data_IF_839489048338
#
_entry.id   IF_839489048338
#
_cell.length_a   1.000
_cell.length_b   1.000
_cell.length_c   1.000
_cell.angle_alpha   90.00
_cell.angle_beta   90.00
_cell.angle_gamma   90.00
#
_symmetry.space_group_name_H-M   'P 1'
#
loop_
_entity.id
_entity.type
_entity.pdbx_description
1 polymer ?
#
# COMPACT_ATOMS: atom_id res chain seq x y z
N UNK A 1 -18.44 -20.68 -0.54
CA UNK A 1 -17.67 -20.73 -1.93
C UNK A 1 -17.04 -19.51 -1.69
N UNK A 2 -15.21 -19.27 -1.90
CA UNK A 2 -14.31 -18.22 -1.76
C UNK A 2 -13.54 -18.37 -2.94
N UNK A 3 -13.03 -17.36 -3.38
CA UNK A 3 -11.48 -16.58 -4.26
C UNK A 3 -10.29 -16.83 -3.42
N UNK A 4 -9.15 -17.00 -3.38
CA UNK A 4 -8.20 -17.06 -2.65
C UNK A 4 -7.23 -16.14 -3.52
N UNK A 5 -6.39 -15.02 -3.60
CA UNK A 5 -5.32 -14.49 -3.68
C UNK A 5 -4.13 -14.78 -2.90
N UNK A 6 -2.97 -15.43 -2.94
CA UNK A 6 -2.19 -16.00 -1.82
C UNK A 6 -1.50 -14.50 -2.00
N UNK A 7 -0.40 -14.82 -0.22
CA UNK A 7 -0.34 -13.56 -0.07
C UNK A 7 0.89 -12.35 -0.58
N UNK A 8 0.86 -11.23 -1.38
CA UNK A 8 1.77 -11.20 -1.72
C UNK A 8 2.40 -10.01 -1.04
N UNK A 9 2.02 -9.30 0.41
CA UNK A 9 2.74 -9.12 1.12
C UNK A 9 4.08 -9.89 2.18
N UNK A 10 3.88 -11.31 1.54
CA UNK A 10 5.02 -12.02 2.36
C UNK A 10 6.08 -12.14 1.04
N UNK A 11 6.08 -11.78 0.03
CA UNK A 11 6.73 -11.14 -0.94
C UNK A 11 7.92 -10.72 -0.78
N UNK A 12 9.60 -10.59 -1.19
CA UNK A 12 10.46 -9.89 -0.98
C UNK A 12 11.25 -9.71 -2.72
N UNK A 13 11.01 -8.06 -2.33
CA UNK A 13 12.16 -7.42 -3.48
C UNK A 13 13.78 -8.07 -3.45
N UNK A 14 14.35 -8.62 -2.14
CA UNK A 14 15.90 -9.05 -2.16
C UNK A 14 15.22 -10.60 -2.46
N UNK A 15 16.27 -11.09 -3.32
CA UNK A 15 16.05 -12.89 -4.19
C UNK A 15 15.06 -13.10 -4.19
N UNK A 16 13.99 -12.06 -5.37
CA UNK A 16 13.02 -12.69 -5.87
C UNK A 16 12.31 -13.57 -6.29
N UNK A 17 13.26 -14.65 -6.59
CA UNK A 17 12.99 -16.14 -7.45
C UNK A 17 13.26 -17.16 -6.00
N UNK A 18 12.78 -16.75 -4.67
CA UNK A 18 12.38 -16.96 -3.53
C UNK A 18 10.75 -17.30 -3.44
N UNK A 19 10.12 -16.14 -4.36
CA UNK A 19 8.93 -15.97 -4.28
C UNK A 19 8.33 -17.20 -4.77
N UNK A 20 9.02 -17.72 -5.90
CA UNK A 20 8.13 -18.87 -6.61
C UNK A 20 8.27 -20.53 -5.80
N UNK A 21 8.81 -20.34 -4.53
CA UNK A 21 8.65 -21.19 -3.87
C UNK A 21 7.58 -20.68 -2.63
N UNK A 22 7.37 -19.17 -2.09
CA UNK A 22 6.57 -18.63 -1.29
C UNK A 22 5.02 -18.95 -1.92
N UNK A 23 4.79 -18.50 -3.23
CA UNK A 23 3.59 -19.02 -4.16
C UNK A 23 2.86 -20.04 -3.94
N UNK A 24 3.96 -21.20 -4.49
CA UNK A 24 3.80 -22.60 -4.62
C UNK A 24 3.07 -23.22 -2.68
N UNK A 25 3.84 -22.34 -1.99
CA UNK A 25 3.07 -23.50 -0.75
C UNK A 25 2.34 -22.82 -0.31
N UNK A 26 1.52 -21.45 -0.21
CA UNK A 26 0.81 -20.92 -0.02
C UNK A 26 -0.62 -21.22 -0.70
N UNK A 27 -0.35 -21.89 -2.16
CA UNK A 27 -1.15 -21.78 -3.48
C UNK A 27 -1.56 -23.59 -2.41
N UNK A 28 -0.80 -24.43 -2.09
CA UNK A 28 -0.91 -25.53 -1.68
C UNK A 28 -1.62 -26.05 -0.23
N UNK A 29 -1.65 -24.46 0.51
CA UNK A 29 -2.32 -24.52 1.33
C UNK A 29 -3.87 -24.44 1.58
N UNK A 30 -4.43 -23.67 0.33
CA UNK A 30 -5.60 -23.59 -0.04
C UNK A 30 -5.88 -24.13 -1.28
N UNK A 31 -5.64 -25.31 -1.91
CA UNK A 31 -5.90 -26.26 -2.61
C UNK A 31 -5.62 -27.72 -2.60
N UNK A 32 -4.94 -28.19 -1.60
CA UNK A 32 -4.80 -30.10 -1.01
C UNK A 32 -6.54 -29.97 -0.49
N UNK A 33 -6.80 -29.10 0.44
CA UNK A 33 -8.31 -30.16 1.31
C UNK A 33 -9.02 -30.12 -0.18
N UNK A 34 -10.36 -31.03 -0.29
CA UNK A 34 -10.96 -31.35 -1.52
C UNK A 34 -12.40 -30.71 -1.43
N UNK A 35 -12.29 -30.88 0.50
CA UNK A 35 -13.53 -29.83 0.90
C UNK A 35 -13.73 -28.75 1.25
N UNK A 36 -12.49 -28.21 1.63
CA UNK A 36 -12.34 -26.88 1.82
C UNK A 36 -11.27 -25.89 0.54
N UNK A 37 -10.82 -26.71 -0.22
CA UNK A 37 -10.45 -25.63 -1.29
C UNK A 37 -11.28 -24.87 -1.91
N UNK A 38 -10.29 -23.52 -2.12
CA UNK A 38 -10.97 -22.36 -2.80
C UNK A 38 -11.38 -22.46 -4.26
N UNK A 39 -12.09 -21.78 -4.73
CA UNK A 39 -12.64 -22.27 -6.24
C UNK A 39 -12.44 -21.17 -7.38
N UNK A 40 -11.87 -19.84 -6.66
CA UNK A 40 -11.04 -19.59 -7.83
C UNK A 40 -9.84 -19.19 -6.73
N UNK A 41 -8.93 -19.20 -7.66
CA UNK A 41 -6.72 -18.91 -7.62
C UNK A 41 -6.31 -17.88 -8.10
N UNK A 42 -6.32 -17.01 -7.30
CA UNK A 42 -5.41 -16.04 -8.21
C UNK A 42 -3.64 -16.18 -7.42
N UNK A 43 -2.76 -16.51 -8.34
CA UNK A 43 -0.92 -16.22 -8.10
C UNK A 43 -0.62 -15.19 -8.05
N UNK A 44 0.06 -14.13 -7.41
CA UNK A 44 1.37 -13.33 -8.22
C UNK A 44 2.13 -13.38 -8.63
N UNK A 45 2.66 -12.70 -9.15
CA UNK A 45 4.04 -12.98 -9.93
C UNK A 45 5.46 -13.28 -8.63
N UNK A 46 6.34 -13.90 -9.44
CA UNK A 46 7.16 -14.08 -8.46
C UNK A 46 8.01 -12.93 -8.01
N UNK A 47 7.88 -11.21 -9.23
CA UNK A 47 8.75 -10.37 -9.24
C UNK A 47 7.49 -9.50 -8.75
N UNK A 48 6.31 -9.53 -7.84
CA UNK A 48 5.46 -8.74 -7.34
C UNK A 48 5.93 -7.47 -6.50
N UNK A 49 7.00 -8.12 -5.40
CA UNK A 49 7.28 -6.78 -4.77
C UNK A 49 8.57 -5.53 -5.93
N UNK A 50 8.88 -6.25 -6.53
CA UNK A 50 9.26 -5.32 -7.67
C UNK A 50 8.59 -4.19 -8.70
N UNK A 51 7.52 -4.37 -8.90
CA UNK A 51 6.32 -3.79 -9.68
C UNK A 51 5.62 -4.78 -10.59
N UNK A 52 5.16 -3.96 -11.31
CA UNK A 52 4.09 -4.74 -12.12
C UNK A 52 4.69 -6.15 -13.11
N UNK A 53 4.36 -7.06 -12.94
CA UNK A 53 4.62 -8.24 -13.71
C UNK A 53 4.10 -8.57 -15.25
N UNK A 54 5.63 -8.67 -15.64
CA UNK A 54 5.32 -8.81 -17.45
C UNK A 54 4.72 -9.56 -18.03
N UNK A 55 4.30 -9.81 -19.03
CA UNK A 55 3.61 -11.34 -20.04
C UNK A 55 4.37 -12.69 -19.12
N UNK A 56 5.54 -12.43 -19.48
CA UNK A 56 6.25 -13.70 -18.77
C UNK A 56 6.17 -14.34 -17.62
N UNK A 57 6.46 -13.43 -16.44
CA UNK A 57 6.18 -13.69 -15.23
C UNK A 57 4.88 -14.44 -15.29
N UNK A 58 3.87 -13.48 -15.43
CA UNK A 58 1.98 -14.15 -15.55
C UNK A 58 2.69 -14.96 -16.05
N UNK A 59 2.87 -15.67 -17.15
CA UNK A 59 2.79 -16.98 -17.12
C UNK A 59 3.71 -18.20 -16.71
N UNK A 60 4.92 -17.71 -15.51
CA UNK A 60 5.14 -18.47 -14.69
C UNK A 60 4.09 -18.89 -13.66
N UNK A 61 3.83 -17.69 -13.28
CA UNK A 61 2.49 -17.96 -12.41
C UNK A 61 1.50 -18.82 -12.70
N UNK A 62 0.85 -18.77 -14.13
CA UNK A 62 -0.06 -19.86 -14.75
C UNK A 62 0.31 -21.38 -14.93
N UNK A 63 1.39 -21.57 -15.39
CA UNK A 63 2.45 -22.85 -15.32
C UNK A 63 2.36 -23.46 -13.92
N UNK A 64 2.62 -22.68 -13.08
CA UNK A 64 3.07 -23.60 -11.55
C UNK A 64 1.05 -23.78 -11.64
N UNK A 65 -0.04 -22.73 -11.59
CA UNK A 65 -1.09 -23.33 -11.32
C UNK A 65 -1.37 -25.03 -12.77
N UNK A 66 -1.08 -24.61 -13.55
CA UNK A 66 -0.94 -25.80 -14.68
C UNK A 66 -0.48 -27.59 -14.09
N UNK A 67 0.78 -26.65 -13.48
CA UNK A 67 1.45 -28.22 -13.38
C UNK A 67 0.63 -28.15 -11.58
N UNK A 68 0.48 -28.15 -11.08
CA UNK A 68 -0.61 -28.53 -9.75
C UNK A 68 -1.78 -29.08 -10.02
N UNK A 69 -2.47 -28.51 -11.13
CA UNK A 69 -4.17 -29.24 -11.68
C UNK A 69 -3.56 -30.75 -12.57
N UNK A 70 -2.53 -30.49 -13.84
CA UNK A 70 -2.30 -31.79 -14.50
C UNK A 70 -1.16 -32.87 -14.20
N UNK A 71 0.02 -31.99 -13.94
CA UNK A 71 0.70 -33.12 -13.24
C UNK A 71 1.11 -34.03 -11.87
N UNK A 72 -0.27 -32.97 -11.15
CA UNK A 72 -0.52 -33.87 -10.08
C UNK A 72 -1.49 -34.46 -10.15
N UNK A 73 -1.80 -35.54 -8.71
CA UNK A 73 -2.80 -36.22 -8.80
C UNK A 73 -3.65 -35.52 -7.31
N UNK A 74 -3.58 -34.48 -7.46
CA UNK A 74 -4.27 -33.80 -6.18
C UNK A 74 -5.43 -33.51 -6.67
N UNK A 75 -5.85 -33.64 -8.21
CA UNK A 75 -7.32 -33.44 -8.38
C UNK A 75 -7.87 -34.72 -8.22
N UNK A 76 -7.25 -35.82 -7.98
CA UNK A 76 -7.90 -37.34 -8.59
C UNK A 76 -8.56 -37.75 -6.72
N UNK A 77 -7.40 -37.34 -5.93
CA UNK A 77 -8.16 -38.03 -4.77
C UNK A 77 -9.02 -37.83 -3.55
N UNK A 78 -9.27 -38.35 -2.63
CA UNK A 78 -9.98 -37.99 -1.67
C UNK A 78 -9.35 -36.53 -0.49
N UNK A 79 -9.86 -36.18 -0.01
CA UNK A 79 -9.01 -34.99 1.23
C UNK A 79 -8.13 -35.56 2.25
N UNK A 80 -6.92 -35.62 1.71
CA UNK A 80 -5.60 -35.75 2.13
C UNK A 80 -5.68 -35.21 3.90
N UNK A 81 -6.86 -34.77 4.65
CA UNK A 81 -6.72 -34.16 5.99
C UNK A 81 -7.90 -35.16 6.76
N UNK A 82 -8.72 -35.85 6.84
CA UNK A 82 -9.42 -36.52 7.18
C UNK A 82 -9.12 -37.47 7.77
N UNK A 83 -9.37 -37.23 8.83
CA UNK A 83 -8.81 -38.40 10.28
C UNK A 83 -7.43 -37.38 10.91
N UNK A 84 -7.19 -36.30 10.48
CA UNK A 84 -5.52 -35.88 10.44
C UNK A 84 -6.08 -34.95 12.32
N UNK A 85 -5.96 -35.51 13.01
CA UNK A 85 -5.82 -34.95 14.84
C UNK A 85 -5.44 -33.69 14.67
N UNK A 86 -4.06 -33.54 13.96
CA UNK A 86 -3.70 -32.40 14.27
C UNK A 86 -4.66 -30.73 13.11
N UNK A 87 -4.66 -30.94 11.88
CA UNK A 87 -5.50 -30.19 11.33
C UNK A 87 -7.10 -30.61 12.01
N UNK A 88 -7.61 -31.23 12.17
CA UNK A 88 -9.01 -31.37 13.04
C UNK A 88 -8.66 -29.86 14.19
N UNK A 89 -7.57 -30.25 15.33
CA UNK A 89 -7.02 -29.67 16.29
C UNK A 89 -6.88 -28.08 16.08
N UNK A 90 -6.15 -28.14 15.05
CA UNK A 90 -6.06 -26.36 14.49
C UNK A 90 -7.32 -25.58 13.92
N UNK A 91 -8.31 -26.53 13.26
CA UNK A 91 -9.18 -25.91 13.10
C UNK A 91 -10.52 -25.62 13.57
N UNK A 92 -10.46 -25.89 14.60
CA UNK A 92 -11.57 -26.06 16.27
C UNK A 92 -10.86 -24.55 16.82
N UNK A 93 -9.61 -24.49 17.16
CA UNK A 93 -9.18 -23.40 17.56
C UNK A 93 -9.31 -22.03 16.84
N UNK A 94 -8.79 -22.10 15.65
CA UNK A 94 -9.27 -21.13 14.72
C UNK A 94 -10.73 -20.69 14.63
N UNK A 95 -11.55 -21.52 14.41
CA UNK A 95 -12.98 -21.55 15.21
C UNK A 95 -13.51 -20.51 16.32
N UNK A 96 -12.96 -21.15 17.56
CA UNK A 96 -13.40 -20.54 18.36
C UNK A 96 -12.76 -19.17 18.56
N UNK A 97 -11.34 -19.03 18.14
CA UNK A 97 -11.20 -17.68 18.35
C UNK A 97 -11.79 -16.59 17.03
N UNK A 98 -12.06 -17.38 15.82
CA UNK A 98 -12.66 -16.51 14.98
C UNK A 98 -14.14 -15.75 15.64
N UNK A 99 -14.86 -16.76 16.44
CA UNK A 99 -16.31 -16.75 16.85
C UNK A 99 -16.21 -15.53 18.02
N UNK A 100 -14.97 -15.74 19.53
CA UNK A 100 -14.69 -14.54 19.78
C UNK A 100 -14.69 -13.56 19.06
N UNK A 101 -13.63 -13.18 18.28
CA UNK A 101 -13.80 -12.00 17.69
C UNK A 101 -14.98 -11.61 17.13
N UNK A 102 -16.24 -12.40 16.68
CA UNK A 102 -17.17 -11.61 15.82
C UNK A 102 -17.82 -11.49 16.99
N UNK A 103 -18.37 -11.94 18.22
CA UNK A 103 -19.10 -11.81 19.05
C UNK A 103 -18.63 -10.31 19.98
N UNK A 104 -16.76 -10.02 19.56
CA UNK A 104 -16.60 -8.78 20.36
C UNK A 104 -17.19 -7.79 19.10
N UNK A 105 -17.06 -7.80 18.41
CA UNK A 105 -17.46 -6.98 16.90
C UNK A 105 -19.15 -7.15 16.61
N UNK A 106 -20.23 -7.37 17.45
CA UNK A 106 -21.38 -7.90 17.60
C UNK A 106 -21.37 -6.89 18.74
N UNK A 107 -20.81 -6.79 19.68
CA UNK A 107 -20.75 -6.02 21.22
C UNK A 107 -20.27 -4.50 20.34
N UNK A 108 -19.80 -4.55 19.75
CA UNK A 108 -19.33 -3.19 19.34
C UNK A 108 -20.42 -2.24 18.34
N UNK A 109 -21.87 -3.13 18.28
CA UNK A 109 -22.28 -2.32 17.56
C UNK A 109 -22.37 -3.15 15.86
N UNK A 110 -21.78 -4.52 15.33
CA UNK A 110 -21.44 -4.51 14.43
C UNK A 110 -20.75 -3.71 13.74
N UNK A 111 -20.05 -4.37 12.24
CA UNK A 111 -18.72 -4.26 11.52
C UNK A 111 -18.27 -2.94 10.91
N UNK A 112 -19.91 -2.56 11.15
CA UNK A 112 -19.44 -1.33 10.54
C UNK A 112 -19.00 0.04 11.41
N UNK A 113 -19.30 0.00 13.16
CA UNK A 113 -18.78 0.66 13.73
C UNK A 113 -17.60 0.34 14.66
N UNK A 114 -17.41 -0.85 14.54
CA UNK A 114 -16.03 -1.61 14.83
C UNK A 114 -14.95 -0.96 13.66
N UNK A 115 -15.02 -0.65 12.74
CA UNK A 115 -14.10 -0.02 11.50
C UNK A 115 -12.96 0.29 12.29
N UNK A 116 -13.15 1.25 13.11
CA UNK A 116 -11.83 1.73 13.50
C UNK A 116 -10.70 0.95 14.37
N UNK A 117 -11.58 0.14 15.55
CA UNK A 117 -11.15 -1.27 16.01
C UNK A 117 -10.49 -2.16 14.99
N UNK A 118 -10.88 -2.56 14.41
CA UNK A 118 -10.65 -3.50 13.01
C UNK A 118 -9.25 -3.09 12.14
N UNK A 119 -9.61 -2.03 12.32
CA UNK A 119 -8.22 -1.22 11.70
C UNK A 119 -6.69 -0.72 12.14
N UNK A 120 -6.92 -0.42 14.01
CA UNK A 120 -6.21 -0.61 14.48
C UNK A 120 -5.40 -1.99 14.97
N UNK A 121 -6.22 -2.99 15.23
CA UNK A 121 -6.29 -4.20 15.39
C UNK A 121 -4.96 -5.11 14.10
N UNK A 122 -5.08 -4.60 12.89
CA UNK A 122 -4.78 -4.68 11.79
C UNK A 122 -3.41 -3.79 11.70
N UNK A 123 -3.02 -3.34 12.32
CA UNK A 123 -2.19 -2.34 12.23
C UNK A 123 -1.20 -2.42 13.24
N UNK A 124 -1.40 -2.65 14.65
CA UNK A 124 -0.89 -3.85 15.85
C UNK A 124 -0.46 -4.84 15.49
N UNK A 125 -1.54 -5.90 14.57
CA UNK A 125 -0.48 -7.26 14.68
C UNK A 125 0.69 -6.94 13.59
N UNK A 126 0.33 -6.12 12.46
CA UNK A 126 1.39 -5.78 11.21
C UNK A 126 2.65 -5.45 12.04
N UNK A 127 2.62 -4.36 13.37
CA UNK A 127 4.09 -3.85 13.71
C UNK A 127 4.43 -4.83 14.81
N UNK A 128 4.03 -5.79 15.33
CA UNK A 128 4.40 -7.15 16.00
C UNK A 128 5.40 -7.74 14.96
N UNK A 129 4.61 -7.86 13.46
CA UNK A 129 5.50 -8.74 12.42
C UNK A 129 6.44 -8.03 11.59
N UNK A 130 6.63 -6.62 11.78
CA UNK A 130 7.83 -6.02 11.85
C UNK A 130 8.79 -6.34 12.49
N UNK A 131 8.37 -5.91 13.95
CA UNK A 131 9.59 -5.76 14.87
C UNK A 131 10.10 -7.45 15.08
N UNK A 132 9.55 -8.23 14.27
CA UNK A 132 9.85 -9.87 14.98
C UNK A 132 10.72 -10.11 13.44
N UNK A 133 10.62 -9.53 12.59
CA UNK A 133 11.41 -9.64 10.79
C UNK A 133 12.91 -8.22 11.72
N UNK A 134 12.75 -7.34 12.32
CA UNK A 134 13.71 -6.45 12.62
C UNK A 134 14.50 -6.86 13.53
N UNK A 135 14.27 -7.43 14.54
CA UNK A 135 15.12 -8.58 15.20
C UNK A 135 15.60 -9.62 15.19
N UNK A 136 14.78 -10.10 14.02
CA UNK A 136 15.22 -11.55 13.63
C UNK A 136 14.57 -12.74 13.93
N UNK A 137 13.64 -12.91 14.94
CA UNK A 137 13.05 -13.79 15.91
C UNK A 137 11.59 -14.10 14.70
N UNK A 138 11.63 -13.69 13.90
CA UNK A 138 10.90 -13.70 12.18
C UNK A 138 12.09 -13.58 11.18
N UNK A 139 11.97 -15.18 10.78
CA UNK A 139 13.08 -15.31 9.70
C UNK A 139 12.35 -15.26 8.48
N UNK A 140 13.30 -13.95 7.30
CA UNK A 140 12.97 -13.87 6.00
C UNK A 140 13.81 -14.11 5.48
N UNK A 141 14.24 -15.43 4.55
CA UNK A 141 15.05 -16.20 3.82
C UNK A 141 15.57 -14.47 2.71
N UNK A 142 16.36 -14.00 2.60
CA UNK A 142 17.24 -13.91 1.69
C UNK A 142 16.98 -11.61 1.99
N UNK A 143 16.32 -11.62 3.31
CA UNK A 143 15.95 -10.41 3.72
C UNK A 143 17.13 -10.54 4.86
N UNK A 144 16.43 -11.06 5.90
CA UNK A 144 16.97 -10.77 7.56
C UNK A 144 17.90 -11.89 7.63
N UNK A 145 18.09 -13.15 7.03
CA UNK A 145 18.88 -14.53 6.88
C UNK A 145 18.86 -14.68 5.41
N UNK A 146 20.38 -15.57 5.85
CA UNK A 146 21.21 -15.94 4.35
C UNK A 146 20.69 -14.93 3.10
N UNK A 147 21.87 -13.86 3.35
CA UNK A 147 21.77 -12.64 2.55
C UNK A 147 22.67 -12.69 1.24
N UNK A 148 23.88 -13.39 1.34
CA UNK A 148 24.64 -13.63 0.70
C UNK A 148 23.80 -14.49 -0.62
N UNK A 149 24.36 -13.92 -1.58
CA UNK A 149 23.79 -14.53 -2.96
C UNK A 149 24.73 -14.46 -4.24
N UNK A 150 24.46 -15.49 -5.25
CA UNK A 150 25.17 -15.10 -6.60
C UNK A 150 24.34 -14.01 -7.41
N UNK A 151 24.98 -13.17 -8.31
CA UNK A 151 24.09 -12.28 -9.49
C UNK A 151 23.13 -12.90 -9.78
N UNK A 152 21.57 -12.34 -10.01
CA UNK A 152 20.50 -13.13 -10.77
C UNK A 152 20.31 -12.91 -12.06
N UNK A 153 20.57 -13.79 -12.84
CA UNK A 153 20.20 -13.46 -14.44
C UNK A 153 18.57 -13.04 -14.70
N UNK A 154 17.81 -13.33 -13.80
CA UNK A 154 16.36 -12.73 -13.74
C UNK A 154 16.12 -11.15 -13.50
N UNK A 155 17.07 -10.75 -12.41
CA UNK A 155 16.81 -9.52 -11.69
C UNK A 155 17.56 -8.41 -12.01
N UNK A 156 18.41 -8.09 -13.30
CA UNK A 156 19.32 -7.64 -13.44
C UNK A 156 19.27 -6.69 -15.48
N UNK A 157 17.97 -6.68 -15.53
CA UNK A 157 17.80 -5.79 -17.00
C UNK A 157 17.08 -4.46 -16.60
N UNK A 158 16.88 -3.55 -17.64
CA UNK A 158 16.21 -2.62 -17.32
C UNK A 158 14.87 -2.68 -17.93
N UNK A 159 14.40 -4.17 -18.32
CA UNK A 159 13.45 -5.11 -18.31
C UNK A 159 12.32 -5.63 -17.29
N UNK A 160 13.06 -5.39 -16.09
CA UNK A 160 12.72 -6.54 -14.43
C UNK A 160 10.98 -6.20 -14.48
N UNK A 161 10.28 -5.01 -14.88
CA UNK A 161 8.98 -4.99 -14.58
C UNK A 161 8.12 -4.06 -15.57
N UNK A 162 6.82 -4.41 -15.79
CA UNK A 162 6.19 -3.59 -17.02
C UNK A 162 6.23 -2.15 -16.39
N UNK A 163 6.42 -1.29 -17.30
CA UNK A 163 6.17 0.18 -17.49
C UNK A 163 5.01 0.36 -18.72
N UNK A 164 4.42 1.79 -18.03
CA UNK A 164 3.20 2.13 -19.29
C UNK A 164 4.13 3.39 -20.02
N UNK A 165 3.92 3.30 -21.07
CA UNK A 165 4.04 4.21 -22.29
C UNK A 165 3.31 5.66 -22.05
N UNK A 166 3.61 6.59 -21.63
CA UNK A 166 3.34 8.17 -21.20
C UNK A 166 2.42 8.58 -22.35
N UNK A 167 2.66 7.75 -23.80
CA UNK A 167 1.33 8.41 -24.58
C UNK A 167 -0.17 7.60 -24.53
N UNK A 168 -0.10 6.46 -23.57
CA UNK A 168 -0.93 6.04 -23.54
C UNK A 168 -2.29 7.00 -22.89
N UNK A 169 -1.78 7.81 -21.64
CA UNK A 169 -2.34 8.47 -20.99
C UNK A 169 -2.91 9.90 -22.35
N UNK A 170 -2.03 10.13 -23.09
CA UNK A 170 -2.37 11.04 -24.17
C UNK A 170 -3.26 11.09 -24.92
N UNK A 171 -3.18 9.63 -25.12
CA UNK A 171 -4.25 8.74 -25.71
C UNK A 171 -5.83 8.77 -25.44
N UNK A 172 -5.76 8.50 -23.77
CA UNK A 172 -7.10 8.15 -23.68
C UNK A 172 -7.46 9.43 -23.21
N UNK A 173 -6.82 10.52 -22.74
CA UNK A 173 -7.31 12.23 -23.10
C UNK A 173 -8.07 12.71 -24.09
N UNK A 174 -6.89 12.04 -25.47
CA UNK A 174 -7.90 12.79 -26.59
C UNK A 174 -8.90 11.63 -26.81
N UNK A 175 -9.16 10.39 -26.37
CA UNK A 175 -10.44 9.72 -26.52
C UNK A 175 -11.97 10.33 -25.56
N UNK A 176 -11.28 10.70 -24.45
CA UNK A 176 -12.33 11.20 -23.52
C UNK A 176 -13.21 12.56 -24.06
N UNK A 177 -11.85 13.29 -24.77
CA UNK A 177 -12.29 14.69 -25.41
C UNK A 177 -13.12 14.25 -26.41
N UNK A 178 -12.92 13.74 -27.22
CA UNK A 178 -13.91 13.39 -28.55
C UNK A 178 -15.09 12.78 -28.39
N UNK A 179 -15.13 11.68 -26.77
CA UNK A 179 -16.35 11.48 -26.81
C UNK A 179 -17.53 12.20 -25.93
N UNK A 180 -16.78 13.11 -25.10
CA UNK A 180 -17.42 14.35 -24.48
C UNK A 180 -17.85 14.81 -26.14
N UNK A 181 -17.55 15.33 -26.73
CA UNK A 181 -18.25 16.34 -27.91
C UNK A 181 -18.84 15.17 -28.91
N UNK A 182 -19.03 13.97 -28.60
CA UNK A 182 -20.19 13.60 -29.91
C UNK A 182 -21.39 13.00 -28.94
N UNK A 183 -20.90 12.89 -27.63
CA UNK A 183 -22.37 12.03 -27.13
C UNK A 183 -23.77 13.36 -26.81
N UNK A 184 -24.33 12.96 -26.80
CA UNK A 184 -25.93 13.85 -26.80
C UNK A 184 -25.70 14.52 -25.14
N UNK A 185 -25.17 16.13 -25.20
CA UNK A 185 -25.48 16.32 -23.74
C UNK A 185 -26.21 16.46 -22.91
N UNK A 186 -28.08 16.60 -23.66
CA UNK A 186 -28.83 16.83 -22.53
C UNK A 186 -29.16 15.38 -22.27
N UNK A 187 -29.34 13.92 -22.84
CA UNK A 187 -28.84 13.04 -22.55
C UNK A 187 -28.41 12.79 -21.74
N UNK A 188 -26.98 13.01 -21.26
CA UNK A 188 -26.24 12.99 -20.58
C UNK A 188 -26.39 13.67 -18.75
N UNK A 189 -26.60 15.16 -19.37
CA UNK A 189 -27.42 15.72 -18.16
C UNK A 189 -28.99 15.47 -17.58
N UNK A 190 -29.95 14.92 -18.13
CA UNK A 190 -31.21 14.39 -18.08
C UNK A 190 -30.27 13.14 -16.80
N UNK A 191 -29.91 12.07 -17.25
CA UNK A 191 -28.83 10.81 -16.70
C UNK A 191 -28.35 11.11 -14.92
N UNK A 192 -27.71 12.07 -15.40
CA UNK A 192 -26.58 12.70 -14.22
C UNK A 192 -27.57 13.51 -13.10
N UNK A 193 -28.77 13.91 -13.32
CA UNK A 193 -29.61 14.51 -12.76
C UNK A 193 -30.49 13.19 -11.87
N UNK A 194 -30.81 12.55 -12.93
CA UNK A 194 -31.81 11.42 -12.22
C UNK A 194 -30.96 10.18 -11.59
N UNK A 195 -29.50 10.27 -11.74
CA UNK A 195 -28.98 9.44 -10.82
C UNK A 195 -29.01 10.49 -9.67
N UNK A 196 -28.42 11.72 -9.20
CA UNK A 196 -28.33 12.93 -8.26
C UNK A 196 -29.81 12.18 -7.47
N UNK A 197 -30.45 12.39 -8.11
CA UNK A 197 -32.23 12.32 -7.74
C UNK A 197 -32.47 11.29 -6.85
N UNK A 198 -32.26 9.89 -7.57
CA UNK A 198 -32.16 8.73 -6.98
C UNK A 198 -31.39 8.22 -5.97
N UNK A 199 -30.22 8.76 -5.73
CA UNK A 199 -28.94 8.92 -4.71
C UNK A 199 -29.20 9.80 -3.30
N UNK A 200 -30.15 10.97 -3.91
CA UNK A 200 -31.06 11.47 -2.56
C UNK A 200 -32.60 11.25 -1.84
N UNK A 201 -33.08 10.62 -2.71
CA UNK A 201 -34.37 10.15 -2.43
C UNK A 201 -34.21 8.74 -1.57
N UNK A 202 -32.77 7.77 -1.88
CA UNK A 202 -32.72 6.78 -0.95
C UNK A 202 -33.41 5.67 -2.14
N UNK A 203 -33.73 5.64 -3.63
CA UNK A 203 -34.13 4.84 -4.71
C UNK A 203 -32.77 4.06 -5.02
N UNK A 204 -33.07 2.53 -5.82
CA UNK A 204 -32.08 2.27 -6.54
C UNK A 204 -31.39 3.14 -7.40
N UNK A 205 -30.71 3.13 -7.29
CA UNK A 205 -29.22 4.12 -8.17
C UNK A 205 -28.69 2.94 -9.50
N UNK A 206 -28.97 1.49 -9.54
CA UNK A 206 -28.59 1.17 -10.25
C UNK A 206 -28.89 1.48 -11.67
N UNK A 207 -30.38 1.20 -12.14
CA UNK A 207 -30.99 1.58 -13.01
C UNK A 207 -30.77 3.04 -13.49
N UNK A 208 -31.07 3.83 -12.79
CA UNK A 208 -30.14 5.62 -13.00
C UNK A 208 -28.61 5.37 -13.58
N UNK A 209 -27.54 4.61 -12.69
CA UNK A 209 -26.47 4.45 -13.36
C UNK A 209 -26.35 3.47 -14.87
N UNK A 210 -26.99 2.64 -14.82
CA UNK A 210 -27.00 2.01 -16.59
C UNK A 210 -27.68 3.12 -17.34
N UNK A 211 -28.50 3.94 -17.08
CA UNK A 211 -29.00 4.96 -17.76
C UNK A 211 -28.05 6.21 -18.37
N UNK A 212 -27.35 6.47 -17.14
CA UNK A 212 -25.62 7.33 -17.07
C UNK A 212 -25.10 6.62 -18.55
N UNK A 213 -24.63 5.52 -17.96
CA UNK A 213 -23.90 4.63 -18.74
C UNK A 213 -24.10 5.08 -20.39
N UNK A 214 -25.17 4.23 -20.73
CA UNK A 214 -25.71 4.58 -22.14
C UNK A 214 -25.58 6.14 -22.68
N UNK A 215 -26.03 6.84 -21.93
CA UNK A 215 -26.12 8.14 -22.22
C UNK A 215 -24.74 8.94 -22.52
N UNK A 216 -23.52 7.77 -22.07
CA UNK A 216 -22.14 8.26 -22.14
C UNK A 216 -22.03 9.50 -21.12
N UNK A 217 -22.39 9.30 -19.91
CA UNK A 217 -21.78 9.77 -18.91
C UNK A 217 -20.37 8.95 -18.57
N UNK A 218 -19.30 9.98 -18.28
CA UNK A 218 -18.30 9.06 -17.81
C UNK A 218 -17.64 8.88 -16.42
N UNK A 219 -16.90 7.60 -15.91
CA UNK A 219 -16.44 7.27 -14.48
C UNK A 219 -16.22 8.54 -14.00
N UNK A 220 -15.56 9.17 -13.82
CA UNK A 220 -15.70 10.47 -13.17
C UNK A 220 -16.60 11.91 -13.03
N UNK A 221 -17.71 11.50 -14.53
CA UNK A 221 -18.70 12.39 -13.96
C UNK A 221 -19.84 11.57 -13.04
N UNK A 222 -19.63 10.67 -12.99
CA UNK A 222 -20.69 9.37 -12.27
C UNK A 222 -20.26 9.61 -10.71
N UNK A 223 -18.78 9.50 -10.90
CA UNK A 223 -18.48 9.79 -9.35
C UNK A 223 -18.64 11.31 -8.77
N UNK A 224 -18.34 11.77 -9.64
CA UNK A 224 -18.52 13.62 -9.18
C UNK A 224 -19.97 13.63 -8.73
N UNK A 225 -21.21 13.23 -9.34
CA UNK A 225 -22.73 12.96 -8.98
C UNK A 225 -22.82 12.54 -8.23
N UNK A 226 -22.46 11.59 -7.80
CA UNK A 226 -22.90 10.43 -6.30
C UNK A 226 -21.85 11.24 -5.16
N UNK A 227 -20.87 12.25 -5.61
CA UNK A 227 -19.91 12.87 -4.26
C UNK A 227 -20.62 14.38 -3.71
N UNK A 228 -21.63 14.65 -5.01
CA UNK A 228 -22.06 16.13 -4.64
C UNK A 228 -23.26 15.63 -3.48
N UNK A 229 -23.93 14.44 -3.52
CA UNK A 229 -24.81 13.87 -2.93
C UNK A 229 -24.51 12.86 -1.44
N UNK A 230 -23.44 12.40 -1.25
CA UNK A 230 -22.74 11.80 -0.22
C UNK A 230 -21.95 12.57 0.39
N UNK A 231 -21.18 13.06 -0.69
CA UNK A 231 -19.97 13.77 0.37
C UNK A 231 -18.56 12.92 0.02
N UNK A 232 -17.86 13.11 0.47
CA UNK A 232 -16.19 12.52 0.20
C UNK A 232 -15.82 11.75 1.84
N UNK A 233 -15.52 10.40 1.84
CA UNK A 233 -15.47 9.46 3.09
C UNK A 233 -13.74 9.63 3.21
N UNK A 234 -13.30 10.09 4.08
CA UNK A 234 -12.17 10.15 5.15
C UNK A 234 -11.91 8.87 6.02
N UNK A 235 -11.11 7.78 5.37
CA UNK A 235 -11.07 6.83 6.73
C UNK A 235 -9.94 7.54 7.73
N UNK A 236 -10.02 6.54 9.15
CA UNK A 236 -9.48 6.79 10.30
C UNK A 236 -8.19 6.48 9.50
N UNK A 237 -7.23 7.41 10.19
CA UNK A 237 -6.10 6.73 10.28
C UNK A 237 -5.54 5.89 11.71
N UNK A 238 -4.55 5.04 11.32
CA UNK A 238 -4.93 3.23 12.33
C UNK A 238 -3.40 3.81 13.21
N UNK A 239 -3.10 4.95 13.05
CA UNK A 239 -1.76 5.59 13.79
C UNK A 239 -2.19 6.37 14.88
N UNK A 240 -2.88 6.43 15.70
CA UNK A 240 -4.10 7.33 16.93
C UNK A 240 -3.27 6.52 17.89
N UNK A 241 -3.20 5.55 18.03
CA UNK A 241 -2.76 4.63 19.69
C UNK A 241 -1.67 3.83 19.39
N UNK A 242 -0.50 3.71 19.03
CA UNK A 242 0.33 2.77 19.20
C UNK A 242 1.74 3.82 19.77
N UNK A 243 1.18 4.07 21.43
CA UNK A 243 2.19 4.97 21.79
C UNK A 243 2.53 3.63 23.07
N UNK A 244 2.82 2.91 22.83
CA UNK A 244 3.68 1.55 23.89
C UNK A 244 4.00 0.84 23.18
N UNK A 245 5.04 0.46 22.07
CA UNK A 245 6.01 -0.63 22.01
C UNK A 245 7.67 -0.12 22.55
N UNK A 246 7.98 -0.45 23.90
CA UNK A 246 8.92 0.04 24.28
C UNK A 246 10.69 -0.43 23.95
N UNK A 247 10.95 0.17 24.91
CA UNK A 247 12.24 -0.16 25.66
C UNK A 247 13.13 -0.95 24.16
N UNK A 248 13.59 -0.42 22.45
CA UNK A 248 14.89 -1.10 22.44
C UNK A 248 15.34 0.13 22.14
N UNK A 249 16.86 -0.18 22.47
CA UNK A 249 17.90 1.01 22.94
C UNK A 249 18.20 1.68 21.77
N UNK A 250 17.95 1.00 20.55
CA UNK A 250 17.85 1.71 18.75
C UNK A 250 17.20 2.77 18.93
N UNK A 251 15.76 2.32 19.44
CA UNK A 251 14.61 4.04 20.01
C UNK A 251 14.86 4.81 20.44
N UNK A 252 15.53 4.37 21.52
CA UNK A 252 16.03 5.30 22.56
C UNK A 252 17.20 6.16 22.29
N UNK A 253 17.78 5.68 21.07
CA UNK A 253 19.60 5.97 20.62
C UNK A 253 18.90 7.20 19.43
N UNK A 254 17.88 6.90 18.88
CA UNK A 254 17.59 7.69 17.67
C UNK A 254 16.49 8.78 18.64
N UNK A 255 15.89 8.49 19.48
CA UNK A 255 15.11 9.91 20.06
C UNK A 255 16.41 10.69 20.62
N UNK A 256 16.89 10.39 21.58
CA UNK A 256 18.31 11.21 22.09
C UNK A 256 18.55 12.33 20.74
N UNK A 257 19.05 11.39 19.28
CA UNK A 257 19.47 12.37 18.29
C UNK A 257 18.07 13.21 17.99
N UNK A 258 16.76 12.80 18.22
CA UNK A 258 16.23 14.13 17.35
C UNK A 258 15.69 15.01 18.25
N UNK A 259 16.00 14.79 19.91
CA UNK A 259 16.52 15.53 21.16
C UNK A 259 17.49 16.48 20.66
N UNK A 260 18.69 16.11 20.27
CA UNK A 260 19.75 17.41 20.60
C UNK A 260 19.62 17.96 19.16
N UNK A 261 19.26 17.30 17.98
CA UNK A 261 19.13 18.13 16.49
C UNK A 261 17.40 19.42 17.07
N UNK A 262 16.40 19.25 17.96
CA UNK A 262 15.28 19.37 18.07
C UNK A 262 15.62 20.59 18.84
N UNK A 263 16.85 20.73 19.80
CA UNK A 263 17.46 21.65 20.53
C UNK A 263 18.05 22.84 19.41
N UNK A 264 19.01 22.03 18.77
CA UNK A 264 19.39 23.38 17.71
C UNK A 264 18.96 24.08 16.85
N UNK A 265 17.48 23.10 16.58
CA UNK A 265 16.24 24.34 15.42
C UNK A 265 15.41 24.99 16.21
N UNK A 266 15.60 24.84 17.84
CA UNK A 266 14.62 25.66 18.20
C UNK A 266 13.55 25.65 18.64
N UNK A 267 12.77 23.91 18.05
CA UNK A 267 11.60 23.20 18.14
C UNK A 267 11.67 21.82 17.97
N UNK A 268 10.61 20.93 18.44
CA UNK A 268 10.29 19.37 17.78
C UNK A 268 10.67 19.58 16.73
N UNK A 269 11.53 18.46 15.97
CA UNK A 269 11.59 17.81 14.44
C UNK A 269 9.76 17.61 14.72
N UNK A 270 10.07 18.25 13.25
CA UNK A 270 8.91 18.05 12.37
C UNK A 270 8.84 17.34 11.28
N UNK A 271 7.89 16.27 10.96
CA UNK A 271 7.40 15.41 9.80
C UNK A 271 6.12 15.59 9.23
N UNK A 272 5.98 15.71 8.07
CA UNK A 272 5.19 15.85 7.44
C UNK A 272 4.75 14.19 6.29
N UNK A 273 4.23 13.39 6.92
CA UNK A 273 3.83 12.23 5.34
C UNK A 273 3.02 12.13 4.97
N UNK A 274 3.55 12.35 3.57
CA UNK A 274 2.05 12.26 3.12
C UNK A 274 2.16 10.67 1.98
N UNK A 275 1.06 10.79 1.16
CA UNK A 275 0.45 9.92 0.49
C UNK A 275 -0.02 10.17 -1.05
N UNK A 276 0.48 11.01 -2.30
CA UNK A 276 0.11 11.62 -2.91
C UNK A 276 -0.51 10.67 -4.28
N UNK A 277 -1.71 11.22 -4.49
CA UNK A 277 -2.10 10.62 -6.08
C UNK A 277 -3.41 9.91 -5.44
N UNK A 278 -3.72 8.48 -6.38
CA UNK A 278 -4.67 7.90 -5.70
C UNK A 278 -4.19 6.59 -5.03
N UNK A 279 -2.95 6.62 -4.48
CA UNK A 279 -2.47 5.49 -3.77
C UNK A 279 -3.02 4.99 -2.12
N UNK A 280 -3.57 3.93 -2.20
CA UNK A 280 -4.34 3.60 -1.64
C UNK A 280 -3.34 2.61 0.06
N UNK A 281 -2.25 2.27 -0.60
CA UNK A 281 -1.27 1.38 0.32
C UNK A 281 -0.71 2.37 1.34
N UNK A 282 -1.64 2.31 2.53
CA UNK A 282 -0.93 3.18 3.91
C UNK A 282 -0.04 2.32 4.56
N UNK A 283 0.28 0.42 4.61
CA UNK A 283 0.56 0.61 5.54
C UNK A 283 2.30 0.89 6.24
N UNK A 284 3.02 0.98 5.00
CA UNK A 284 4.41 1.21 4.87
C UNK A 284 4.24 3.21 5.31
N UNK A 285 3.48 3.33 5.49
CA UNK A 285 3.44 4.98 5.96
C UNK A 285 3.05 5.54 7.07
N UNK A 286 1.58 4.10 7.62
CA UNK A 286 1.66 3.94 9.10
C UNK A 286 2.59 4.00 9.72
N UNK A 287 3.35 2.99 9.52
CA UNK A 287 4.58 2.11 10.24
C UNK A 287 5.59 3.40 10.54
N UNK A 288 5.98 4.26 9.37
CA UNK A 288 6.85 5.28 9.03
C UNK A 288 6.51 6.30 10.05
N UNK A 289 4.88 6.48 10.10
CA UNK A 289 4.56 7.77 11.30
C UNK A 289 4.50 7.09 12.96
N UNK A 290 4.18 5.77 13.05
CA UNK A 290 4.15 4.97 14.22
C UNK A 290 5.71 5.42 14.75
N UNK A 291 6.53 4.63 13.73
CA UNK A 291 8.12 4.54 14.34
C UNK A 291 8.67 6.16 14.46
N UNK A 292 8.49 7.08 13.65
CA UNK A 292 8.46 8.55 13.87
C UNK A 292 8.27 9.26 15.17
N UNK A 293 6.92 8.48 15.33
CA UNK A 293 6.28 9.23 16.82
C UNK A 293 6.85 8.36 18.02
N UNK A 294 7.31 7.50 17.99
CA UNK A 294 8.19 6.76 19.04
C UNK A 294 9.73 6.96 19.20
N UNK A 295 9.93 7.47 18.33
CA UNK A 295 11.50 8.30 18.26
C UNK A 295 11.41 9.77 18.68
N UNK A 296 10.04 10.16 18.69
CA UNK A 296 9.65 11.73 19.48
C UNK A 296 9.34 12.37 18.18
N UNK A 297 9.54 12.40 16.94
CA UNK A 297 9.56 13.51 16.33
C UNK A 297 8.27 13.71 16.16
N UNK A 298 7.66 15.36 16.11
CA UNK A 298 6.24 15.95 15.92
C UNK A 298 6.08 15.18 14.30
N UNK A 299 5.08 14.37 13.99
CA UNK A 299 4.35 13.98 12.81
C UNK A 299 2.89 14.29 12.75
N UNK A 300 3.22 14.40 11.57
CA UNK A 300 1.67 14.85 10.83
C UNK A 300 1.37 13.93 9.73
N UNK A 301 0.40 13.52 9.83
CA UNK A 301 -0.21 12.25 8.89
C UNK A 301 -1.63 11.73 8.70
N UNK A 302 -2.18 12.31 7.74
CA UNK A 302 -3.77 12.34 7.49
C UNK A 302 -4.17 11.59 7.07
N UNK A 303 -3.79 10.51 6.52
CA UNK A 303 -4.30 9.21 5.42
C UNK A 303 -3.76 9.45 3.99
N UNK A 304 -4.56 8.85 3.27
CA UNK A 304 -4.14 8.43 2.07
C UNK A 304 -5.17 9.58 1.09
N UNK A 305 -4.86 9.72 -0.44
CA UNK A 305 -5.13 10.19 -1.13
C UNK A 305 -5.77 11.59 -1.30
N UNK A 306 -3.93 12.31 -1.09
CA UNK A 306 -3.93 13.94 -0.91
C UNK A 306 -3.58 14.21 -2.50
N UNK A 307 -3.49 15.68 -3.08
CA UNK A 307 -3.03 15.96 -3.92
C UNK A 307 -1.56 16.52 -3.40
N UNK A 308 -0.49 16.68 -3.94
CA UNK A 308 0.70 17.05 -3.75
C UNK A 308 0.74 18.33 -3.43
N UNK A 309 -0.82 19.15 -4.04
CA UNK A 309 -0.53 20.72 -3.41
C UNK A 309 -0.95 21.02 -1.87
N UNK A 310 -2.05 19.69 -1.55
CA UNK A 310 -2.65 19.70 -0.35
C UNK A 310 -0.87 19.03 0.47
N UNK A 311 -0.78 18.45 0.34
CA UNK A 311 0.49 17.48 1.51
C UNK A 311 1.52 19.09 1.30
N UNK A 312 1.87 19.71 0.66
CA UNK A 312 2.56 21.31 0.74
C UNK A 312 2.13 21.68 1.09
N UNK A 313 0.26 22.25 1.79
CA UNK A 313 0.14 23.02 1.95
C UNK A 313 -0.06 22.63 4.02
N UNK A 314 0.25 21.49 3.91
CA UNK A 314 -0.01 20.91 5.79
C UNK A 314 1.63 21.00 5.70
N UNK A 315 2.55 20.50 4.90
CA UNK A 315 3.85 21.13 5.10
C UNK A 315 4.12 22.73 5.78
N UNK A 316 3.50 23.42 5.00
CA UNK A 316 3.60 24.83 5.03
C UNK A 316 2.70 25.34 6.49
N UNK A 317 1.86 24.13 6.49
CA UNK A 317 1.15 25.21 7.97
C UNK A 317 1.69 24.73 8.92
N UNK A 318 2.04 23.06 8.93
CA UNK A 318 2.81 22.71 10.22
C UNK A 318 4.36 22.90 10.17
N UNK A 319 4.90 24.54 9.48
CA UNK A 319 6.39 24.56 9.39
C UNK A 319 7.75 23.12 9.30
N UNK A 320 6.91 22.85 8.08
CA UNK A 320 7.65 20.96 8.66
C UNK A 320 9.00 21.36 8.32
N UNK A 321 10.17 20.68 9.60
CA UNK A 321 11.15 20.26 9.27
C UNK A 321 11.65 19.61 8.04
N UNK A 322 11.18 18.47 7.48
CA UNK A 322 10.98 17.59 6.31
C UNK A 322 9.63 16.69 6.09
N UNK A 323 9.56 16.62 4.11
CA UNK A 323 8.71 15.89 3.59
C UNK A 323 8.44 14.68 3.50
N UNK A 324 8.04 13.67 3.88
CA UNK A 324 8.11 12.22 3.16
C UNK A 324 7.06 12.28 2.47
N UNK A 325 7.03 11.21 0.93
CA UNK A 325 6.05 10.70 0.23
C UNK A 325 6.16 9.39 -0.07
N UNK A 326 5.23 8.89 0.71
CA UNK A 326 4.60 7.10 0.59
C UNK A 326 4.06 6.67 -0.77
N UNK A 327 4.69 6.10 -1.78
CA UNK A 327 3.90 5.82 -3.06
C UNK A 327 4.69 4.40 -3.45
N UNK A 328 3.54 3.63 -4.02
CA UNK A 328 3.78 2.27 -4.17
C UNK A 328 2.81 2.21 -5.43
N UNK A 329 1.94 2.92 -5.92
CA UNK A 329 1.74 3.45 -7.30
C UNK A 329 2.11 3.39 -8.47
N UNK A 330 3.83 3.28 -8.68
CA UNK A 330 4.46 3.38 -9.53
C UNK A 330 4.75 5.12 -10.24
N UNK A 331 3.56 5.56 -9.91
CA UNK A 331 3.21 7.20 -10.40
C UNK A 331 4.60 8.17 -9.70
N UNK A 332 5.62 7.66 -8.46
CA UNK A 332 6.71 8.26 -8.16
C UNK A 332 7.20 9.42 -9.02
N UNK A 333 7.27 9.58 -9.79
CA UNK A 333 8.26 10.18 -10.96
C UNK A 333 7.41 11.66 -11.41
N UNK A 334 6.40 11.39 -11.53
CA UNK A 334 5.23 12.38 -11.80
C UNK A 334 4.64 13.12 -10.41
N UNK A 335 4.19 12.15 -9.56
CA UNK A 335 3.95 12.85 -8.23
C UNK A 335 4.58 13.40 -7.59
N UNK A 336 6.11 13.27 -7.54
CA UNK A 336 7.38 13.94 -7.04
C UNK A 336 7.50 15.43 -7.65
N UNK A 337 7.72 14.64 -9.47
CA UNK A 337 7.92 16.52 -9.59
C UNK A 337 6.58 17.27 -9.94
N UNK A 338 5.46 17.14 -9.87
CA UNK A 338 4.53 17.84 -9.07
C UNK A 338 4.51 18.40 -7.46
N UNK A 339 5.18 17.45 -6.46
CA UNK A 339 5.15 18.07 -5.51
C UNK A 339 6.59 19.17 -5.35
N UNK A 340 7.49 18.50 -5.85
CA UNK A 340 8.54 19.92 -5.87
C UNK A 340 8.06 21.15 -6.48
N UNK A 341 7.49 21.04 -7.61
CA UNK A 341 6.96 22.15 -8.04
C UNK A 341 6.00 23.28 -7.13
N UNK A 342 4.58 22.10 -6.37
CA UNK A 342 4.06 22.52 -5.20
C UNK A 342 4.93 23.49 -4.25
N UNK A 343 6.14 22.86 -3.90
CA UNK A 343 7.00 23.36 -2.82
C UNK A 343 7.79 24.56 -3.09
N UNK A 344 7.92 24.72 -4.13
CA UNK A 344 8.65 26.27 -4.79
C UNK A 344 7.64 27.21 -5.33
N UNK A 345 6.19 26.81 -5.21
CA UNK A 345 5.21 27.92 -5.51
C UNK A 345 4.84 28.42 -4.06
N UNK A 346 5.04 26.96 -2.62
CA UNK A 346 4.70 27.81 -1.58
C UNK A 346 6.08 27.88 -0.78
N UNK A 347 7.34 28.02 -1.21
CA UNK A 347 8.04 28.66 -0.80
C UNK A 347 8.86 27.97 0.33
N UNK A 348 9.07 26.66 0.14
CA UNK A 348 9.62 25.03 0.81
C UNK A 348 10.98 24.72 0.08
N UNK A 349 11.29 25.89 -0.75
CA UNK A 349 12.55 25.14 -1.15
C UNK A 349 13.71 24.18 -0.55
N UNK A 350 14.01 24.98 0.75
CA UNK A 350 14.97 24.53 1.58
C UNK A 350 14.28 23.16 2.38
N UNK A 351 13.16 23.31 1.91
CA UNK A 351 12.65 21.65 3.27
C UNK A 351 13.11 20.54 2.30
N UNK A 352 13.90 19.53 3.01
CA UNK A 352 14.23 18.21 2.51
C UNK A 352 12.89 17.52 1.97
N UNK A 353 12.63 17.14 0.80
CA UNK A 353 11.73 15.83 0.33
C UNK A 353 12.64 14.59 0.40
N UNK A 354 11.82 13.58 1.14
CA UNK A 354 12.52 12.55 0.89
C UNK A 354 11.23 11.10 0.73
N UNK A 355 11.62 9.88 -0.30
CA UNK A 355 10.62 9.58 -0.48
C UNK A 355 10.69 7.72 -0.53
N UNK A 356 9.52 7.00 -0.15
CA UNK A 356 9.46 5.80 0.10
C UNK A 356 8.40 4.86 -0.73
N UNK A 357 8.73 3.91 -0.89
CA UNK A 357 7.76 2.31 -1.86
C UNK A 357 8.47 1.75 -2.81
N UNK A 358 7.82 1.52 -3.67
CA UNK A 358 8.16 0.43 -4.67
C UNK A 358 8.56 1.02 -5.83
N UNK A 359 10.05 1.27 -6.17
CA UNK A 359 10.85 2.18 -6.82
C UNK A 359 12.00 1.29 -7.38
N UNK A 360 11.82 1.23 -8.95
CA UNK A 360 12.91 0.77 -9.61
C UNK A 360 14.38 1.64 -8.92
N UNK A 361 15.55 0.25 -9.30
CA UNK A 361 16.76 1.11 -9.16
C UNK A 361 17.08 2.16 -10.01
N UNK A 362 16.60 2.16 -11.24
CA UNK A 362 16.64 3.34 -12.32
C UNK A 362 16.10 4.50 -12.15
N UNK A 363 15.19 4.32 -11.26
CA UNK A 363 14.22 5.83 -10.98
C UNK A 363 14.72 6.59 -9.97
N UNK A 364 15.22 5.57 -8.83
CA UNK A 364 16.22 6.06 -7.38
C UNK A 364 17.31 7.21 -8.08
N UNK A 365 17.44 7.01 -9.31
CA UNK A 365 19.06 8.49 -10.06
C UNK A 365 18.21 9.63 -10.14
N UNK A 366 16.98 9.19 -10.78
CA UNK A 366 16.43 10.46 -11.79
C UNK A 366 15.78 11.20 -10.56
N UNK A 367 14.92 10.99 -9.06
CA UNK A 367 14.93 11.26 -8.02
C UNK A 367 15.70 12.28 -7.35
N UNK A 368 16.76 11.34 -7.33
CA UNK A 368 17.79 11.92 -6.55
C UNK A 368 18.31 13.58 -7.50
N UNK A 369 18.13 13.41 -8.49
CA UNK A 369 18.54 14.44 -9.62
C UNK A 369 17.51 15.38 -9.47
N UNK A 370 16.50 15.19 -9.38
CA UNK A 370 15.13 16.01 -9.08
C UNK A 370 15.26 16.51 -7.38
N UNK A 371 16.00 16.42 -6.84
CA UNK A 371 16.12 17.23 -5.57
C UNK A 371 15.85 16.21 -4.22
N UNK A 372 15.16 14.82 -4.46
CA UNK A 372 15.15 13.95 -3.48
C UNK A 372 16.15 13.51 -2.51
N UNK A 373 15.91 14.46 -1.34
CA UNK A 373 17.57 14.05 -0.33
C UNK A 373 17.60 12.59 -0.33
N UNK A 374 16.47 11.33 -0.13
CA UNK A 374 16.92 9.93 0.08
C UNK A 374 15.53 9.27 -0.63
N UNK A 375 15.62 7.93 -0.93
CA UNK A 375 15.03 7.49 -1.62
C UNK A 375 15.07 5.91 -0.64
N UNK A 376 13.85 5.40 -0.67
CA UNK A 376 13.87 4.19 0.64
C UNK A 376 12.52 3.24 -0.17
N UNK A 377 13.60 1.94 -0.59
CA UNK A 377 12.63 0.83 -1.10
C UNK A 377 12.36 -0.54 0.04
N UNK A 378 11.01 -1.28 -0.82
CA UNK A 378 11.16 -2.69 0.12
C UNK A 378 12.55 -3.18 1.05
N UNK A 379 13.47 -3.04 0.28
CA UNK A 379 14.90 -3.14 0.92
C UNK A 379 15.53 -2.81 2.40
N UNK A 380 15.02 -0.94 2.42
CA UNK A 380 14.89 -0.29 3.68
C UNK A 380 13.84 -0.89 4.77
N UNK A 381 14.02 -2.33 5.33
CA UNK A 381 13.09 -2.63 5.88
C UNK A 381 13.24 -2.21 7.84
N UNK A 382 14.44 -1.64 7.97
CA UNK A 382 14.74 -1.30 9.03
C UNK A 382 14.58 0.24 9.29
N UNK A 383 13.17 0.01 9.82
CA UNK A 383 12.39 1.34 10.25
C UNK A 383 13.05 2.71 10.97
N UNK A 384 13.61 1.45 12.02
CA UNK A 384 14.59 2.82 13.12
C UNK A 384 15.52 3.70 12.61
N UNK A 385 16.47 2.55 11.30
CA UNK A 385 17.06 3.23 10.75
C UNK A 385 16.69 4.55 9.64
N UNK A 386 15.35 4.19 9.10
CA UNK A 386 15.26 5.23 8.16
C UNK A 386 14.77 6.58 9.16
N UNK A 387 14.59 6.64 11.00
CA UNK A 387 14.52 7.41 11.40
C UNK A 387 15.29 8.54 11.63
N UNK A 388 16.77 7.40 11.63
CA UNK A 388 17.90 7.81 12.42
C UNK A 388 18.58 8.81 10.65
N UNK A 389 18.26 8.32 9.66
CA UNK A 389 18.43 8.84 8.13
C UNK A 389 17.77 10.21 8.07
N UNK A 390 16.80 10.23 8.32
CA UNK A 390 15.63 11.65 8.34
C UNK A 390 16.35 12.08 9.06
N UNK A 391 16.79 11.84 10.17
CA UNK A 391 17.45 13.24 11.20
C UNK A 391 18.61 13.61 10.63
N UNK A 392 19.66 12.62 10.01
CA UNK A 392 20.45 13.43 9.16
C UNK A 392 20.42 14.09 8.23
N UNK A 393 19.41 13.96 7.41
CA UNK A 393 18.88 15.08 6.48
C UNK A 393 18.64 16.06 6.95
N UNK A 394 17.26 16.16 7.85
CA UNK A 394 17.33 17.83 8.80
C UNK A 394 18.42 18.50 9.00
N UNK A 395 19.53 17.74 9.74
CA UNK A 395 20.74 18.30 10.22
C UNK A 395 21.54 19.13 8.93
N UNK A 396 21.73 18.63 8.26
CA UNK A 396 22.17 18.79 7.03
C UNK A 396 21.50 19.88 5.92
N UNK A 397 20.01 20.28 6.14
CA UNK A 397 19.45 20.87 5.61
C UNK A 397 19.23 22.35 6.07
N UNK A 398 19.43 22.24 7.81
CA UNK A 398 19.03 23.31 8.89
C UNK A 398 20.68 23.80 9.54
N UNK A 399 21.14 23.17 9.74
CA UNK A 399 22.34 23.11 11.10
C UNK A 399 23.69 23.23 9.67
#
# INVERSE_FOLDING_TARGET
RYGVQVNSLGLTEQQPENNVYRILLEALAVTLSKRARCRALQLPAWNEALGLPRPWDQQWSLRMQQIMAFETDMLEYEDLFDGSHVVEGKTEALKTEARAELARIDAMGGAVEAVPYMKESLVGAHIERIQGIESGALSVIGVNRYVETAQSPLGSGTDAIQTIDPAVEAGQVRALQAWRKARDAGAVEAAISDLKAAASDGRNIMEPSIAAAKAGVTTGEWGTALREVFGEYRGPTGVAVVIETGGEAAIEATRARVDAVSEKLGRRLSYVLGKPGLDGHSNGAEQIAARARACGMDVIYDGIRFTPAEIVAQAKAADAHVIGLSILSGSHLDLVRETISEMRKAGLDKVPLVVGGIIPHEDEQSLRQMGVRRVYTPKDFKITQIMDDVVDVVQAAWL
#
